data_IF_157542085553
#
_entry.id   IF_157542085553
#
_cell.length_a   1.000
_cell.length_b   1.000
_cell.length_c   1.000
_cell.angle_alpha   90.00
_cell.angle_beta   90.00
_cell.angle_gamma   90.00
#
_symmetry.space_group_name_H-M   'P 1'
#
loop_
_entity.id
_entity.type
_entity.pdbx_description
1 polymer ?
#
# COMPACT_ATOMS: atom_id res chain seq x y z
N UNK A 1 -10.21 1.73 29.34
CA UNK A 1 -8.97 2.29 28.78
C UNK A 1 -7.99 1.50 28.80
N UNK A 2 -7.95 0.33 28.35
CA UNK A 2 -6.46 -0.52 27.96
C UNK A 2 -5.75 -0.60 26.96
N UNK A 3 -5.99 -0.04 25.68
CA UNK A 3 -5.73 0.10 24.65
C UNK A 3 -4.38 0.50 24.21
N UNK A 4 -3.84 1.40 25.23
CA UNK A 4 -2.82 2.76 24.86
C UNK A 4 -1.57 1.82 25.48
N UNK A 5 -1.79 0.84 26.82
CA UNK A 5 -0.76 0.13 27.37
C UNK A 5 -0.30 -0.62 26.19
N UNK A 6 -1.00 -1.51 25.66
CA UNK A 6 -0.42 -2.95 25.29
C UNK A 6 0.28 -1.98 24.05
N UNK A 7 -0.09 -0.62 23.49
CA UNK A 7 0.77 -0.06 22.35
C UNK A 7 1.85 0.31 22.89
N UNK A 8 1.96 1.22 24.05
CA UNK A 8 3.44 1.40 24.92
C UNK A 8 4.36 0.50 24.83
N UNK A 9 3.96 -0.92 25.42
CA UNK A 9 4.12 -2.42 25.18
C UNK A 9 4.97 -2.59 24.27
N UNK A 10 4.46 -2.48 23.18
CA UNK A 10 4.47 -2.65 21.51
C UNK A 10 5.50 -2.08 21.03
N UNK A 11 5.37 -0.22 21.14
CA UNK A 11 6.44 0.48 20.90
C UNK A 11 7.42 0.45 21.68
N UNK A 12 7.73 0.34 23.05
CA UNK A 12 8.77 -0.18 23.75
C UNK A 12 9.45 -1.53 23.03
N UNK A 13 8.76 -2.58 23.05
CA UNK A 13 9.90 -3.58 21.98
C UNK A 13 9.88 -3.32 20.77
N UNK A 14 9.65 -2.29 19.91
CA UNK A 14 10.07 -1.99 18.72
C UNK A 14 11.36 -0.98 18.88
N UNK A 15 11.38 -0.63 20.04
CA UNK A 15 12.90 0.31 20.22
C UNK A 15 13.83 -0.40 20.72
N UNK A 16 13.41 -1.34 21.75
CA UNK A 16 13.92 -2.38 22.02
C UNK A 16 14.75 -3.26 20.86
N UNK A 17 14.50 -3.83 20.03
CA UNK A 17 14.12 -4.85 18.79
C UNK A 17 15.76 -3.30 17.80
N UNK A 18 16.01 -2.09 17.79
CA UNK A 18 16.33 -1.17 16.80
C UNK A 18 18.13 -0.66 18.02
N UNK A 19 17.44 -1.02 19.55
CA UNK A 19 18.72 -0.91 20.26
C UNK A 19 19.86 -1.75 20.82
N UNK A 20 18.94 -3.09 20.47
CA UNK A 20 19.93 -4.44 19.94
C UNK A 20 20.34 -4.50 18.95
N UNK A 21 19.83 -3.92 17.75
CA UNK A 21 20.70 -4.13 16.40
C UNK A 21 21.77 -3.10 16.45
N UNK A 22 21.79 -2.11 16.72
CA UNK A 22 22.30 -0.82 17.17
C UNK A 22 23.36 -1.18 17.92
N UNK A 23 23.58 -2.11 19.24
CA UNK A 23 24.66 -2.75 19.68
C UNK A 23 25.16 -3.92 18.96
N UNK A 24 24.66 -4.23 17.32
CA UNK A 24 25.69 -5.26 16.55
C UNK A 24 24.62 -6.99 16.89
N UNK A 25 24.18 -6.51 17.68
CA UNK A 25 22.95 -8.43 17.91
C UNK A 25 22.79 -8.48 16.64
N UNK A 26 22.55 -10.25 16.30
CA UNK A 26 22.02 -10.79 15.41
C UNK A 26 20.62 -10.54 15.26
N UNK A 27 20.14 -10.48 14.44
CA UNK A 27 18.58 -10.72 14.26
C UNK A 27 17.81 -11.68 14.47
N UNK A 28 18.59 -12.98 14.66
CA UNK A 28 18.00 -14.07 15.28
C UNK A 28 18.37 -14.48 16.72
N UNK A 29 19.39 -13.69 17.28
CA UNK A 29 19.10 -13.38 18.44
C UNK A 29 17.92 -12.63 19.04
N UNK A 30 18.37 -11.06 18.45
CA UNK A 30 16.84 -9.92 18.73
C UNK A 30 15.56 -11.13 18.54
N UNK A 31 15.38 -11.91 17.81
CA UNK A 31 14.23 -12.70 17.43
C UNK A 31 13.73 -13.17 18.95
N UNK A 32 14.71 -14.10 19.30
CA UNK A 32 14.74 -14.55 20.52
C UNK A 32 14.38 -13.83 22.06
N UNK A 33 15.00 -12.86 21.78
CA UNK A 33 14.53 -12.29 22.87
C UNK A 33 13.54 -11.09 23.27
N UNK A 34 13.17 -10.65 21.90
CA UNK A 34 11.68 -10.35 21.91
C UNK A 34 10.86 -10.59 21.44
N UNK A 35 10.62 -12.14 21.56
CA UNK A 35 9.34 -13.27 21.33
C UNK A 35 8.62 -12.95 19.41
N UNK A 36 9.50 -12.28 18.81
CA UNK A 36 8.91 -12.20 17.49
C UNK A 36 9.88 -13.15 16.72
N UNK A 37 9.31 -13.38 15.12
CA UNK A 37 10.28 -13.86 14.05
C UNK A 37 10.77 -13.43 14.02
N UNK A 38 12.09 -13.80 12.85
CA UNK A 38 13.14 -13.25 12.46
C UNK A 38 12.37 -12.29 11.33
N UNK A 39 11.56 -12.33 10.30
CA UNK A 39 11.18 -11.94 9.35
C UNK A 39 10.77 -10.43 9.65
N UNK A 40 9.86 -10.94 11.34
CA UNK A 40 9.55 -9.19 11.67
C UNK A 40 10.56 -8.48 12.18
N UNK A 41 11.60 -9.16 12.79
CA UNK A 41 12.28 -7.99 13.24
C UNK A 41 13.34 -7.45 12.41
N UNK A 42 13.26 -8.54 11.44
CA UNK A 42 14.00 -7.59 10.19
C UNK A 42 13.30 -6.69 9.31
N UNK A 43 11.93 -6.83 8.90
CA UNK A 43 10.83 -5.98 8.94
C UNK A 43 11.11 -4.30 9.50
N UNK A 44 11.19 -4.68 11.05
CA UNK A 44 11.22 -3.32 11.63
C UNK A 44 12.60 -2.85 11.57
N UNK A 45 13.54 -3.22 11.81
CA UNK A 45 14.97 -2.52 11.43
C UNK A 45 14.98 -2.12 9.96
N UNK A 46 14.56 -2.77 8.68
CA UNK A 46 14.41 -2.22 7.48
C UNK A 46 13.71 -0.97 7.69
N UNK A 47 12.26 -0.92 8.13
CA UNK A 47 11.69 0.36 8.51
C UNK A 47 12.36 1.34 9.42
N UNK A 48 12.80 0.95 9.97
CA UNK A 48 13.47 1.72 10.99
C UNK A 48 14.68 2.50 10.16
N UNK A 49 15.50 1.77 9.01
CA UNK A 49 16.44 2.36 8.63
C UNK A 49 15.77 3.10 7.41
N UNK A 50 14.64 3.21 6.81
CA UNK A 50 13.80 3.78 6.03
C UNK A 50 13.26 5.29 6.21
N UNK A 51 12.84 4.75 7.17
CA UNK A 51 11.75 6.17 8.47
C UNK A 51 11.98 6.82 9.26
N UNK A 52 13.18 6.04 10.13
CA UNK A 52 13.28 6.53 11.36
C UNK A 52 12.52 5.95 12.42
N UNK A 53 11.47 5.41 12.29
CA UNK A 53 10.09 4.80 12.85
C UNK A 53 10.34 3.26 13.03
N UNK A 54 10.43 2.89 13.96
CA UNK A 54 10.90 1.00 13.98
C UNK A 54 9.02 0.83 14.11
N UNK A 55 8.41 0.62 12.74
CA UNK A 55 7.02 0.24 12.67
C UNK A 55 6.65 -1.26 12.19
N UNK A 56 6.17 -2.20 12.28
CA UNK A 56 5.23 -3.18 11.47
C UNK A 56 4.46 -3.42 10.20
N UNK A 57 5.06 -3.92 9.21
CA UNK A 57 4.16 -3.64 8.18
C UNK A 57 2.64 -4.17 8.47
N UNK A 58 2.09 -3.26 7.88
CA UNK A 58 0.45 -3.29 8.33
C UNK A 58 -0.01 -4.19 7.14
N UNK A 59 -1.02 -5.39 7.76
CA UNK A 59 -1.16 -6.10 6.55
C UNK A 59 -2.13 -5.19 6.02
N UNK A 60 -2.38 -5.14 4.49
CA UNK A 60 -3.73 -4.95 3.43
C UNK A 60 -4.34 -5.90 3.40
N UNK A 61 -5.57 -5.50 4.06
CA UNK A 61 -7.02 -6.46 4.41
C UNK A 61 -6.78 -6.78 2.93
N UNK A 62 -7.46 -8.06 3.05
CA UNK A 62 -8.04 -9.18 2.01
C UNK A 62 -8.94 -8.17 1.13
N UNK A 63 -9.52 -7.55 1.43
CA UNK A 63 -10.62 -6.69 0.85
C UNK A 63 -10.38 -5.89 -0.52
N UNK A 64 -8.71 -5.20 0.27
CA UNK A 64 -8.29 -4.05 -0.66
C UNK A 64 -7.99 -4.68 -1.96
N UNK A 65 -6.56 -6.14 -1.69
CA UNK A 65 -6.19 -7.00 -1.82
C UNK A 65 -7.07 -7.58 -3.59
N UNK A 66 -8.31 -7.91 -3.11
CA UNK A 66 -9.27 -8.50 -4.22
C UNK A 66 -9.79 -7.37 -5.01
N UNK A 67 -10.07 -6.23 -4.72
CA UNK A 67 -10.65 -4.86 -5.47
C UNK A 67 -9.89 -4.44 -6.58
N UNK A 68 -8.28 -5.15 -6.29
CA UNK A 68 -7.18 -4.51 -7.57
C UNK A 68 -7.15 -5.27 -8.70
N UNK A 69 -8.16 -5.88 -8.76
CA UNK A 69 -8.60 -7.30 -9.85
C UNK A 69 -9.62 -6.21 -10.95
N UNK A 70 -9.05 -5.81 -11.74
CA UNK A 70 -9.79 -4.80 -13.06
C UNK A 70 -10.09 -6.22 -13.87
N UNK A 71 -11.06 -6.65 -13.98
CA UNK A 71 -11.79 -7.68 -15.34
C UNK A 71 -11.86 -6.99 -16.32
N UNK A 72 -11.40 -7.49 -17.89
CA UNK A 72 -12.04 -7.41 -18.92
C UNK A 72 -12.90 -8.19 -19.92
N UNK A 73 -13.63 -7.77 -20.57
CA UNK A 73 -14.46 -8.63 -21.27
C UNK A 73 -13.64 -9.03 -22.60
N UNK A 74 -14.28 -9.94 -23.35
CA UNK A 74 -13.65 -10.74 -24.61
C UNK A 74 -13.21 -9.27 -25.44
N UNK A 75 -14.15 -8.57 -25.38
CA UNK A 75 -13.90 -6.94 -26.30
C UNK A 75 -12.84 -6.42 -25.49
N UNK A 76 -12.43 -5.92 -24.30
CA UNK A 76 -11.46 -5.37 -23.92
C UNK A 76 -12.10 -4.29 -23.24
N UNK A 77 -13.40 -4.25 -22.77
CA UNK A 77 -14.11 -3.23 -21.98
C UNK A 77 -14.33 -3.46 -20.49
N UNK A 78 -14.00 -3.16 -19.78
CA UNK A 78 -13.87 -3.07 -17.95
C UNK A 78 -15.51 -3.75 -17.71
N UNK A 79 -14.74 -4.96 -16.96
CA UNK A 79 -16.75 -5.72 -16.51
C UNK A 79 -16.67 -4.47 -14.81
N UNK A 80 -17.63 -4.11 -14.75
CA UNK A 80 -17.85 -3.45 -13.30
C UNK A 80 -19.10 -4.43 -13.16
N UNK A 81 -18.22 -5.13 -11.55
CA UNK A 81 -19.02 -6.45 -11.13
C UNK A 81 -20.14 -5.53 -10.37
N UNK A 82 -21.33 -5.40 -10.72
CA UNK A 82 -22.67 -5.40 -10.16
C UNK A 82 -23.01 -5.34 -8.50
N UNK A 83 -22.15 -5.42 -7.62
CA UNK A 83 -23.01 -5.64 -6.48
C UNK A 83 -23.66 -4.97 -5.94
N UNK A 84 -25.19 -5.76 -6.10
CA UNK A 84 -26.19 -4.76 -5.23
C UNK A 84 -26.60 -5.35 -4.05
N UNK A 85 -26.86 -3.96 -3.34
CA UNK A 85 -27.18 -4.06 -2.01
C UNK A 85 -27.24 -4.94 -0.70
N UNK A 86 -26.58 -4.90 0.08
CA UNK A 86 -27.11 -4.98 1.55
C UNK A 86 -27.72 -4.09 2.21
N UNK A 87 -28.69 -4.35 2.37
CA UNK A 87 -29.60 -2.95 3.69
C UNK A 87 -28.92 -2.77 4.53
N UNK A 88 -29.34 -1.50 5.29
CA UNK A 88 -29.73 -0.98 6.50
C UNK A 88 -29.31 -1.28 7.80
N UNK A 89 -28.05 -0.54 8.51
CA UNK A 89 -28.12 -0.09 9.79
C UNK A 89 -27.69 1.64 9.64
N UNK A 90 -29.52 2.30 10.40
CA UNK A 90 -29.21 3.57 10.67
C UNK A 90 -28.87 3.69 12.52
N UNK A 91 -28.44 4.89 12.64
CA UNK A 91 -28.12 5.27 13.57
C UNK A 91 -27.61 6.99 12.90
N UNK A 92 -28.68 7.59 14.03
CA UNK A 92 -29.07 8.71 13.55
C UNK A 92 -28.12 10.20 14.16
N UNK A 93 -28.26 11.35 13.33
CA UNK A 93 -28.50 12.64 13.73
C UNK A 93 -27.56 13.41 14.78
N UNK A 94 -26.69 14.78 14.21
CA UNK A 94 -27.39 15.66 14.32
C UNK A 94 -26.41 16.86 13.33
N UNK A 95 -26.68 17.43 12.06
CA UNK A 95 -26.62 19.02 12.28
C UNK A 95 -25.09 19.41 11.76
N UNK A 96 -24.92 20.32 11.18
CA UNK A 96 -25.63 21.39 10.22
C UNK A 96 -24.41 21.44 9.11
N UNK A 97 -24.73 22.68 7.77
CA UNK A 97 -25.54 22.88 7.06
C UNK A 97 -25.18 22.99 5.41
N UNK A 98 -26.13 22.82 4.42
CA UNK A 98 -25.62 23.07 3.20
C UNK A 98 -25.96 24.62 3.01
N UNK A 99 -24.82 25.21 1.88
CA UNK A 99 -24.68 26.21 0.91
C UNK A 99 -24.46 25.82 -0.43
N UNK A 100 -25.77 25.96 -0.91
CA UNK A 100 -25.92 25.25 -2.54
C UNK A 100 -25.18 26.59 -3.80
N UNK A 101 -25.17 26.27 -4.67
CA UNK A 101 -24.48 27.11 -6.03
C UNK A 101 -23.19 27.71 -5.73
N UNK A 102 -22.72 27.80 -6.70
CA UNK A 102 -22.32 27.76 -8.60
C UNK A 102 -21.78 27.48 -8.85
N UNK A 103 -22.27 27.23 -10.48
CA UNK A 103 -21.27 27.19 -11.71
C UNK A 103 -20.28 27.61 -12.20
N UNK A 104 -19.61 26.86 -12.63
CA UNK A 104 -18.54 26.87 -14.17
C UNK A 104 -16.73 27.16 -13.79
N UNK A 105 -16.23 26.45 -13.99
CA UNK A 105 -15.11 26.56 -14.52
C UNK A 105 -13.81 25.86 -14.44
N UNK A 106 -13.56 25.59 -16.17
CA UNK A 106 -11.64 25.48 -16.03
C UNK A 106 -11.27 24.35 -15.06
N UNK A 107 -10.54 22.99 -16.04
CA UNK A 107 -9.76 22.07 -15.85
C UNK A 107 -8.04 22.99 -15.23
N UNK A 108 -7.55 22.57 -15.05
CA UNK A 108 -6.24 21.86 -15.65
C UNK A 108 -5.01 20.30 -15.63
N UNK A 109 -4.65 20.25 -17.06
CA UNK A 109 -3.51 18.96 -16.51
C UNK A 109 -3.87 17.66 -16.80
N UNK A 110 -5.10 17.01 -17.82
CA UNK A 110 -4.32 15.77 -18.36
C UNK A 110 -3.42 15.76 -19.42
N UNK A 111 -2.45 15.53 -19.58
CA UNK A 111 -1.78 15.18 -20.30
C UNK A 111 -2.15 14.51 -21.14
N UNK A 112 -2.43 14.32 -22.76
CA UNK A 112 -2.84 13.03 -23.17
C UNK A 112 -1.92 11.78 -23.04
N UNK A 113 -2.41 10.73 -23.47
CA UNK A 113 -1.76 9.45 -23.36
C UNK A 113 -0.40 9.39 -24.97
N UNK A 114 0.62 9.14 -24.77
CA UNK A 114 1.32 9.02 -25.28
C UNK A 114 1.20 8.35 -26.76
N UNK A 115 1.02 9.05 -27.44
CA UNK A 115 0.42 7.88 -28.92
C UNK A 115 1.59 6.93 -29.16
N UNK A 116 1.27 5.74 -29.61
CA UNK A 116 2.01 4.50 -30.20
C UNK A 116 2.17 4.72 -31.76
N UNK A 117 3.04 5.93 -31.58
CA UNK A 117 3.21 6.10 -33.30
C UNK A 117 4.82 5.32 -33.20
N UNK A 118 5.40 4.86 -34.52
CA UNK A 118 6.98 4.54 -34.81
C UNK A 118 7.28 3.90 -33.93
N UNK A 119 7.36 2.08 -33.84
CA UNK A 119 8.29 1.13 -33.67
C UNK A 119 8.37 0.81 -34.98
N UNK A 120 8.90 1.63 -36.29
CA UNK A 120 9.67 1.45 -37.29
C UNK A 120 10.56 0.17 -37.10
N UNK A 121 10.29 -0.65 -37.53
CA UNK A 121 11.30 -1.91 -37.93
C UNK A 121 12.30 -1.48 -38.12
N UNK A 122 13.74 -1.13 -37.08
CA UNK A 122 15.34 -0.70 -37.57
C UNK A 122 15.67 -2.22 -38.21
N UNK A 123 15.66 -3.01 -38.89
CA UNK A 123 16.41 -3.85 -39.79
C UNK A 123 18.14 -4.20 -39.47
N UNK A 124 18.20 -5.43 -38.96
CA UNK A 124 19.89 -5.65 -39.15
C UNK A 124 19.60 -7.00 -39.73
N UNK A 125 19.20 -6.78 -41.15
CA UNK A 125 19.19 -8.25 -41.77
C UNK A 125 21.17 -8.67 -42.11
N UNK A 126 21.71 -9.75 -42.28
CA UNK A 126 22.67 -9.97 -43.01
C UNK A 126 23.90 -10.03 -42.48
N UNK A 127 25.06 -10.53 -42.56
CA UNK A 127 25.87 -11.35 -43.37
C UNK A 127 27.49 -11.55 -42.57
N UNK A 128 27.72 -12.77 -42.73
CA UNK A 128 29.12 -13.04 -42.64
C UNK A 128 29.58 -14.02 -41.26
N UNK A 129 29.75 -15.12 -42.32
CA UNK A 129 30.89 -16.33 -42.16
C UNK A 129 32.20 -15.57 -40.98
N UNK A 130 32.87 -16.44 -40.39
CA UNK A 130 33.47 -17.46 -39.92
C UNK A 130 33.94 -18.58 -39.29
#
# INVERSE_FOLDING_TARGET
>A
MTNSTEEQDQAAKRWMIVGAYQAGASERKIARLSGLSTTAVRHIILNYQQTGIPSIPKKVPKRVREKLIVEYDEDGNIIESEDEEDEEEQDHESSRKRTKYDESSQSPNRLPPPSKMDQTIRGYEEAGMN
#
